data_IF_467071409639
#
_entry.id   IF_467071409639
#
_cell.length_a   1.000
_cell.length_b   1.000
_cell.length_c   1.000
_cell.angle_alpha   90.00
_cell.angle_beta   90.00
_cell.angle_gamma   90.00
#
_symmetry.space_group_name_H-M   'P 1'
#
loop_
_entity.id
_entity.type
_entity.pdbx_description
1 polymer ?
#
# COMPACT_ATOMS: atom_id res chain seq x y z
N UNK A 1 -4.27 -21.55 -8.03
CA UNK A 1 -5.01 -22.26 -9.13
C UNK A 1 -6.49 -22.61 -8.88
N UNK A 2 -7.25 -22.59 -7.67
CA UNK A 2 -8.75 -23.50 -7.55
C UNK A 2 -9.42 -21.68 -8.57
N UNK A 3 -9.11 -20.70 -8.32
CA UNK A 3 -9.48 -19.90 -8.66
C UNK A 3 -9.46 -19.06 -9.96
N UNK A 4 -8.42 -19.53 -10.85
CA UNK A 4 -7.87 -19.18 -12.16
C UNK A 4 -7.76 -20.10 -13.24
N UNK A 5 -8.71 -21.17 -12.71
CA UNK A 5 -8.68 -22.65 -14.13
C UNK A 5 -7.23 -22.86 -14.27
N UNK A 6 -6.61 -22.78 -13.92
CA UNK A 6 -5.27 -23.15 -14.42
C UNK A 6 -4.85 -24.41 -14.03
N UNK A 7 -4.25 -25.51 -15.44
CA UNK A 7 -3.70 -26.48 -14.64
C UNK A 7 -2.29 -26.23 -13.42
N UNK A 8 -1.95 -27.38 -12.80
CA UNK A 8 -0.95 -27.19 -11.96
C UNK A 8 0.60 -26.84 -12.31
N UNK A 9 0.69 -27.65 -13.97
CA UNK A 9 2.00 -27.19 -14.88
C UNK A 9 1.73 -26.06 -15.35
N UNK A 10 0.80 -25.32 -15.96
CA UNK A 10 0.47 -23.54 -16.38
C UNK A 10 0.65 -23.40 -14.83
N UNK A 11 0.48 -23.58 -13.83
CA UNK A 11 0.55 -22.27 -12.63
C UNK A 11 2.08 -22.58 -11.85
N UNK A 12 2.94 -23.61 -12.44
CA UNK A 12 4.39 -23.67 -12.16
C UNK A 12 5.12 -23.13 -13.13
N UNK A 13 4.48 -22.91 -14.27
CA UNK A 13 5.42 -22.00 -15.67
C UNK A 13 5.27 -20.49 -15.38
N UNK A 14 4.23 -20.05 -14.77
CA UNK A 14 3.86 -18.96 -14.26
C UNK A 14 5.02 -18.70 -13.37
N UNK A 15 4.46 -19.19 -12.14
CA UNK A 15 5.53 -18.77 -11.16
C UNK A 15 6.77 -18.88 -11.42
N UNK A 16 7.99 -19.65 -12.07
CA UNK A 16 8.78 -19.99 -12.53
C UNK A 16 9.63 -18.61 -13.41
N UNK A 17 8.43 -18.40 -14.52
CA UNK A 17 8.58 -16.88 -15.02
C UNK A 17 8.74 -15.94 -13.97
N UNK A 18 7.83 -15.61 -13.07
CA UNK A 18 8.13 -14.68 -12.30
C UNK A 18 8.94 -14.85 -11.28
N UNK A 19 9.57 -15.61 -10.77
CA UNK A 19 11.12 -16.08 -9.97
C UNK A 19 12.00 -15.30 -11.11
N UNK A 20 12.05 -15.73 -12.32
CA UNK A 20 13.07 -15.32 -13.03
C UNK A 20 12.82 -13.89 -13.35
N UNK A 21 12.04 -13.64 -13.55
CA UNK A 21 12.38 -12.04 -13.51
C UNK A 21 12.06 -11.04 -12.54
N UNK A 22 12.16 -11.20 -11.46
CA UNK A 22 12.21 -11.01 -9.73
C UNK A 22 13.06 -10.82 -8.77
N UNK A 23 14.31 -11.89 -9.64
CA UNK A 23 15.66 -12.05 -8.64
C UNK A 23 15.92 -11.53 -7.65
N UNK A 24 16.05 -10.03 -7.73
CA UNK A 24 16.32 -9.43 -6.59
C UNK A 24 15.08 -9.68 -5.07
N UNK A 25 14.03 -9.24 -5.39
CA UNK A 25 12.76 -9.20 -4.68
C UNK A 25 12.31 -11.16 -4.29
N UNK A 26 12.95 -11.79 -4.67
CA UNK A 26 12.65 -13.14 -4.45
C UNK A 26 14.14 -13.23 -3.84
N UNK A 27 15.30 -13.08 -3.58
CA UNK A 27 16.20 -13.27 -2.82
C UNK A 27 16.07 -12.65 -1.65
N UNK A 28 15.76 -11.30 -1.24
CA UNK A 28 15.57 -10.45 -0.42
C UNK A 28 14.05 -11.07 0.42
N UNK A 29 13.09 -11.46 -0.16
CA UNK A 29 12.30 -12.45 0.99
C UNK A 29 12.76 -13.82 1.14
N UNK A 30 13.49 -14.14 0.43
CA UNK A 30 14.13 -15.67 1.05
C UNK A 30 14.97 -15.46 2.14
N UNK A 31 16.11 -14.53 1.68
CA UNK A 31 16.46 -14.17 3.42
C UNK A 31 16.06 -13.53 4.56
N UNK A 32 14.84 -12.75 4.15
CA UNK A 32 13.97 -12.15 5.27
C UNK A 32 13.54 -13.26 6.20
N UNK A 33 12.93 -15.06 5.54
CA UNK A 33 12.59 -15.70 5.61
C UNK A 33 13.76 -16.64 6.41
N UNK A 34 15.29 -16.75 6.33
CA UNK A 34 15.59 -17.73 6.46
C UNK A 34 16.20 -16.41 8.17
N UNK A 35 16.21 -15.59 7.77
CA UNK A 35 16.26 -14.85 9.13
C UNK A 35 15.12 -15.33 10.17
N UNK A 36 13.73 -15.10 9.60
CA UNK A 36 12.79 -15.59 10.53
C UNK A 36 12.94 -16.64 10.85
N UNK A 37 13.39 -17.76 10.39
CA UNK A 37 13.54 -19.02 10.81
C UNK A 37 14.83 -19.26 12.18
N UNK A 38 15.53 -18.29 11.87
CA UNK A 38 16.60 -18.18 13.18
C UNK A 38 16.40 -17.57 14.03
N UNK A 39 15.50 -16.79 14.05
CA UNK A 39 15.33 -15.46 15.00
C UNK A 39 13.68 -15.50 15.24
N UNK A 40 12.99 -16.22 15.00
CA UNK A 40 11.31 -16.53 15.73
C UNK A 40 10.50 -15.22 15.09
N UNK A 41 10.70 -14.34 14.39
CA UNK A 41 10.15 -13.02 13.64
C UNK A 41 10.97 -12.74 12.31
N UNK A 42 10.02 -11.98 11.98
CA UNK A 42 10.24 -11.63 10.40
C UNK A 42 9.88 -9.92 10.78
N UNK A 43 10.86 -9.16 10.66
CA UNK A 43 10.64 -7.82 10.35
C UNK A 43 10.79 -6.99 9.29
N UNK A 44 9.19 -6.35 8.97
CA UNK A 44 8.97 -5.39 7.87
C UNK A 44 9.38 -4.44 7.74
N UNK A 45 8.65 -3.46 7.20
CA UNK A 45 8.77 -1.96 6.94
C UNK A 45 8.80 -1.16 8.30
N UNK A 46 9.54 0.29 8.54
CA UNK A 46 9.50 0.67 10.31
C UNK A 46 9.61 0.07 11.58
N UNK A 47 10.25 -1.66 11.55
CA UNK A 47 10.22 -1.90 12.56
C UNK A 47 9.20 -3.01 13.05
N UNK A 48 8.93 -3.06 11.92
CA UNK A 48 6.78 -4.30 12.40
C UNK A 48 7.48 -5.71 12.49
N UNK A 49 7.29 -6.27 13.74
CA UNK A 49 7.51 -7.60 14.14
C UNK A 49 6.49 -8.62 13.81
N UNK A 50 6.47 -9.89 13.24
CA UNK A 50 5.73 -10.90 12.92
C UNK A 50 6.57 -12.00 13.54
N UNK A 51 5.87 -12.35 14.33
CA UNK A 51 6.34 -13.77 14.84
C UNK A 51 6.29 -14.79 14.06
N UNK A 52 6.91 -15.84 14.25
CA UNK A 52 7.22 -17.01 13.54
C UNK A 52 7.83 -18.47 14.06
N UNK A 53 7.03 -18.81 15.13
CA UNK A 53 7.40 -19.53 16.14
C UNK A 53 7.86 -21.38 15.29
N UNK A 54 6.52 -21.65 14.52
CA UNK A 54 6.88 -22.71 13.92
C UNK A 54 8.27 -22.85 12.94
N UNK A 55 8.22 -21.46 12.10
CA UNK A 55 9.45 -21.46 11.15
C UNK A 55 10.54 -21.10 12.02
N UNK A 56 10.38 -20.82 12.82
CA UNK A 56 12.09 -20.97 13.99
C UNK A 56 12.38 -22.39 14.71
N UNK A 57 11.21 -23.47 14.56
CA UNK A 57 11.75 -24.96 15.00
C UNK A 57 12.35 -25.67 13.90
N UNK A 58 12.11 -24.97 12.61
CA UNK A 58 12.51 -26.20 11.49
C UNK A 58 13.98 -25.65 10.32
N UNK A 59 14.24 -26.50 9.82
CA UNK A 59 15.18 -26.30 8.83
C UNK A 59 14.72 -25.72 7.39
N UNK A 60 14.72 -24.18 7.20
CA UNK A 60 13.65 -23.77 6.19
C UNK A 60 14.30 -24.51 4.83
N UNK A 61 13.67 -24.85 3.70
CA UNK A 61 14.04 -25.71 2.48
C UNK A 61 14.39 -26.79 2.40
N UNK A 62 14.66 -27.64 3.91
CA UNK A 62 14.27 -29.33 3.75
C UNK A 62 13.06 -30.20 3.29
N UNK A 63 13.24 -31.04 2.83
CA UNK A 63 12.02 -31.57 2.00
C UNK A 63 10.95 -32.24 3.45
N UNK A 64 11.61 -32.29 4.31
CA UNK A 64 10.97 -32.22 5.73
C UNK A 64 10.06 -30.96 6.57
N UNK A 65 10.19 -30.06 6.45
CA UNK A 65 9.74 -28.59 6.53
C UNK A 65 8.03 -29.26 6.58
N UNK A 66 7.76 -28.90 8.04
CA UNK A 66 6.01 -29.16 7.75
C UNK A 66 5.29 -28.27 7.32
N UNK A 67 4.31 -28.95 6.82
CA UNK A 67 3.08 -27.76 6.06
C UNK A 67 2.52 -26.55 6.85
N UNK A 68 2.85 -26.82 8.31
CA UNK A 68 2.49 -25.28 8.96
C UNK A 68 3.74 -24.08 9.19
N UNK A 69 4.35 -24.75 9.11
CA UNK A 69 5.85 -24.32 9.14
C UNK A 69 5.83 -23.38 8.03
N UNK A 70 5.63 -23.90 6.63
CA UNK A 70 5.95 -23.76 5.04
C UNK A 70 4.56 -22.46 5.22
N UNK A 71 3.50 -22.76 5.80
CA UNK A 71 2.42 -21.64 5.91
C UNK A 71 2.55 -20.48 6.64
N UNK A 72 2.86 -20.66 7.73
CA UNK A 72 3.63 -19.79 8.65
C UNK A 72 4.80 -19.07 7.60
N UNK A 73 5.78 -19.37 7.13
CA UNK A 73 6.57 -18.51 6.39
C UNK A 73 5.80 -17.64 5.10
N UNK A 74 4.52 -18.29 4.43
CA UNK A 74 4.48 -17.59 3.39
C UNK A 74 3.25 -16.07 3.70
N UNK A 75 2.98 -16.82 5.25
CA UNK A 75 2.09 -15.58 6.13
C UNK A 75 3.25 -14.42 6.61
N UNK A 76 4.43 -14.76 7.24
CA UNK A 76 4.81 -13.95 7.65
C UNK A 76 5.61 -13.19 5.87
N UNK A 77 5.78 -13.74 4.69
CA UNK A 77 6.35 -13.39 3.54
C UNK A 77 5.29 -12.46 2.95
N UNK A 78 3.86 -12.65 3.05
CA UNK A 78 2.57 -11.91 2.90
C UNK A 78 2.76 -10.23 3.76
N UNK A 79 3.06 -10.47 4.73
CA UNK A 79 3.11 -9.49 5.87
C UNK A 79 4.27 -8.40 5.81
N UNK A 80 5.76 -9.13 5.17
CA UNK A 80 6.50 -8.05 4.62
C UNK A 80 5.71 -7.02 3.57
N UNK A 81 5.15 -7.84 2.72
CA UNK A 81 4.56 -6.85 1.08
C UNK A 81 3.79 -5.68 1.95
N UNK A 82 2.64 -6.24 2.92
CA UNK A 82 1.48 -5.81 3.88
C UNK A 82 2.23 -4.96 4.10
N UNK A 83 3.59 -5.01 4.94
CA UNK A 83 4.34 -3.84 6.39
C UNK A 83 4.27 -2.36 5.42
N UNK A 84 4.25 -2.17 4.09
CA UNK A 84 4.10 -1.00 3.45
C UNK A 84 2.92 -0.59 3.58
N UNK A 85 1.63 -0.74 3.69
CA UNK A 85 0.38 -0.03 3.99
C UNK A 85 0.81 0.98 5.81
N UNK A 86 1.66 0.50 6.17
CA UNK A 86 2.38 1.56 7.25
C UNK A 86 2.35 3.08 6.92
N UNK A 87 3.11 2.93 5.29
CA UNK A 87 3.73 4.10 4.87
C UNK A 87 2.04 4.73 4.36
N UNK A 88 1.27 4.27 3.96
CA UNK A 88 -0.11 5.09 3.78
C UNK A 88 -0.96 5.35 5.12
N UNK A 89 -0.56 4.89 6.30
CA UNK A 89 -1.18 4.91 7.44
C UNK A 89 -0.25 6.46 8.01
N UNK A 90 0.98 6.53 8.04
CA UNK A 90 1.21 7.59 7.85
C UNK A 90 1.12 8.43 7.49
N UNK A 91 1.23 8.82 5.57
CA UNK A 91 1.04 9.93 5.34
C UNK A 91 -0.67 10.50 5.89
N UNK A 92 -1.64 9.12 5.64
CA UNK A 92 -2.93 9.58 6.06
C UNK A 92 -2.88 10.52 7.41
N UNK A 93 -2.83 9.78 8.61
CA UNK A 93 -2.43 10.37 9.98
C UNK A 93 -1.58 11.89 9.74
N UNK A 94 -0.41 12.13 9.02
CA UNK A 94 -0.07 13.54 8.89
C UNK A 94 -0.65 14.30 7.85
N UNK A 95 -1.40 14.12 7.08
CA UNK A 95 -2.51 14.56 6.47
C UNK A 95 -3.74 15.10 7.13
N UNK A 96 -4.14 14.71 7.73
CA UNK A 96 -5.03 14.34 9.24
C UNK A 96 -4.61 15.30 9.73
N UNK A 97 -3.52 15.36 10.19
CA UNK A 97 -3.13 16.55 10.79
C UNK A 97 -3.26 17.83 10.86
N UNK A 98 -2.50 18.17 9.39
CA UNK A 98 -2.31 19.12 8.79
C UNK A 98 -3.89 19.94 8.77
N UNK A 99 -5.11 19.25 7.94
CA UNK A 99 -6.01 19.34 7.98
C UNK A 99 -6.87 20.03 9.46
N UNK A 100 -6.64 19.24 10.69
CA UNK A 100 -7.33 19.74 11.62
C UNK A 100 -6.56 20.79 12.15
N UNK A 101 -5.68 20.85 11.98
CA UNK A 101 -4.57 22.30 12.47
C UNK A 101 -4.85 23.68 11.42
N UNK A 102 -6.08 23.31 10.48
CA UNK A 102 -5.98 24.55 9.37
C UNK A 102 -7.78 24.76 9.06
N UNK A 103 -7.98 26.26 8.37
CA UNK A 103 -9.18 26.27 8.33
C UNK A 103 -10.37 25.47 8.12
N UNK A 104 -10.03 24.17 7.02
CA UNK A 104 -10.47 23.23 6.34
C UNK A 104 -11.12 21.98 7.74
N UNK A 105 -10.67 22.06 8.51
CA UNK A 105 -10.94 21.46 10.16
C UNK A 105 -12.32 20.75 9.57
N UNK A 106 -13.75 21.99 9.77
CA UNK A 106 -14.79 21.49 9.11
C UNK A 106 -15.25 21.04 8.19
N UNK A 107 -14.47 21.21 6.65
CA UNK A 107 -14.72 20.88 5.45
C UNK A 107 -14.20 19.48 5.14
N UNK A 108 -13.21 19.07 5.56
CA UNK A 108 -12.69 17.58 5.66
C UNK A 108 -12.79 16.41 6.61
N UNK A 109 -13.40 15.97 6.38
CA UNK A 109 -13.52 14.73 7.37
C UNK A 109 -13.40 13.38 7.11
N UNK A 110 -12.60 12.69 7.54
CA UNK A 110 -12.39 11.55 7.20
C UNK A 110 -13.17 10.43 7.54
N UNK A 111 -13.26 9.40 6.86
CA UNK A 111 -14.38 8.10 6.89
C UNK A 111 -13.82 6.88 6.86
N UNK A 112 -13.33 6.27 6.22
CA UNK A 112 -12.76 5.13 6.30
C UNK A 112 -11.46 5.30 5.22
N UNK A 113 -10.17 3.96 5.71
CA UNK A 113 -9.39 4.08 5.15
C UNK A 113 -9.18 2.08 4.74
N UNK A 114 -9.26 1.92 3.54
CA UNK A 114 -9.64 0.61 2.76
C UNK A 114 -7.99 0.39 1.69
N UNK A 115 -6.84 -0.76 2.63
CA UNK A 115 -6.34 -1.16 2.34
C UNK A 115 -5.06 0.06 1.88
N UNK A 116 -5.11 0.61 0.72
CA UNK A 116 -4.19 1.81 0.67
C UNK A 116 -5.06 3.06 0.20
N UNK A 117 -6.13 2.74 -0.01
CA UNK A 117 -7.03 3.77 -0.39
C UNK A 117 -7.56 4.47 1.16
N UNK A 118 -7.74 6.40 1.19
CA UNK A 118 -8.17 6.83 2.16
C UNK A 118 -9.44 7.48 1.77
N UNK A 119 -10.52 7.67 2.03
CA UNK A 119 -11.62 8.09 2.07
C UNK A 119 -12.28 9.33 2.83
N UNK A 120 -12.35 10.24 2.38
CA UNK A 120 -13.03 11.42 3.02
C UNK A 120 -14.29 12.03 2.80
N UNK A 121 -15.06 12.84 3.29
CA UNK A 121 -16.29 13.42 2.84
C UNK A 121 -15.50 14.73 3.34
N UNK A 122 -16.03 15.40 1.87
CA UNK A 122 -15.36 16.93 1.71
C UNK A 122 -16.93 17.73 1.41
N UNK A 123 -16.83 19.07 1.82
CA UNK A 123 -17.55 19.76 1.64
C UNK A 123 -17.49 20.44 0.20
N UNK A 124 -18.64 20.74 -0.62
CA UNK A 124 -18.75 21.29 -1.86
C UNK A 124 -17.69 22.64 -1.97
N UNK A 125 -16.20 22.60 -2.11
CA UNK A 125 -15.50 24.04 -1.89
C UNK A 125 -13.98 23.32 -2.49
N UNK A 126 -13.98 24.10 -3.69
CA UNK A 126 -13.04 23.78 -4.31
C UNK A 126 -11.76 23.83 -3.23
N UNK A 127 -11.43 25.15 -3.18
CA UNK A 127 -9.81 25.60 -1.82
C UNK A 127 -9.79 23.97 -1.07
N UNK A 128 -11.13 23.55 -0.55
CA UNK A 128 -10.56 22.40 1.05
C UNK A 128 -10.08 21.16 -0.59
N UNK A 129 -10.64 21.06 -1.63
CA UNK A 129 -10.38 20.13 -2.34
C UNK A 129 -8.50 20.10 -2.84
N UNK A 130 -8.41 21.40 -3.17
CA UNK A 130 -7.17 21.94 -3.34
C UNK A 130 -6.17 21.41 -2.23
N UNK A 131 -6.59 21.94 -1.26
CA UNK A 131 -6.04 21.76 0.15
C UNK A 131 -5.40 20.56 0.44
N UNK A 132 -6.18 19.73 0.30
CA UNK A 132 -6.50 18.33 0.29
C UNK A 132 -5.36 17.37 -0.62
N UNK A 133 -5.69 17.59 -2.09
CA UNK A 133 -4.87 17.30 -2.82
C UNK A 133 -3.28 17.69 -2.66
N UNK A 134 -3.05 18.92 -2.64
CA UNK A 134 -1.59 19.41 -2.14
C UNK A 134 -0.90 18.62 -1.71
N UNK A 135 -1.99 18.73 -0.07
CA UNK A 135 -0.90 17.83 1.12
C UNK A 135 -1.32 16.20 1.54
N UNK A 136 -2.11 15.64 0.52
CA UNK A 136 -2.04 14.33 0.88
C UNK A 136 -0.66 13.86 -0.43
N UNK A 137 -1.03 14.29 -1.41
CA UNK A 137 0.29 14.15 -2.34
C UNK A 137 1.29 14.09 -2.13
N UNK A 138 2.05 14.58 -1.24
CA UNK A 138 3.17 15.60 -0.69
C UNK A 138 3.64 14.11 0.73
N UNK A 139 2.19 14.28 1.22
CA UNK A 139 2.63 13.17 2.53
C UNK A 139 2.51 11.72 1.78
N UNK A 140 2.04 11.14 1.02
CA UNK A 140 2.25 10.17 0.25
C UNK A 140 3.41 9.90 -0.34
N UNK A 141 3.84 10.72 -1.36
CA UNK A 141 5.61 10.99 -1.97
C UNK A 141 6.56 11.30 -0.46
N UNK A 142 6.33 11.05 0.79
CA UNK A 142 7.10 10.70 2.02
C UNK A 142 8.36 9.64 1.63
N UNK A 143 9.69 10.22 1.38
CA UNK A 143 10.41 8.82 1.19
C UNK A 143 11.63 9.21 2.14
N UNK A 144 11.28 9.88 3.69
CA UNK A 144 12.74 10.52 3.88
C UNK A 144 13.45 8.88 4.91
N UNK A 145 12.18 8.05 5.20
CA UNK A 145 13.26 7.02 5.98
C UNK A 145 13.80 5.89 5.32
N UNK A 146 14.74 5.64 5.42
CA UNK A 146 15.70 4.44 5.31
C UNK A 146 15.02 3.48 4.91
N UNK A 147 14.11 2.65 4.80
CA UNK A 147 13.52 1.37 4.82
C UNK A 147 12.58 1.35 3.45
N UNK A 148 12.48 2.87 2.95
CA UNK A 148 11.58 3.34 1.95
C UNK A 148 12.08 4.45 0.58
N UNK A 149 13.36 4.52 1.26
CA UNK A 149 14.05 5.67 0.26
C UNK A 149 14.71 5.12 -1.11
N UNK A 150 13.91 5.48 -2.22
CA UNK A 150 15.05 4.93 -3.24
C UNK A 150 14.75 6.53 -4.19
N UNK A 151 16.30 6.65 -5.24
CA UNK A 151 16.81 7.59 -5.58
C UNK A 151 16.18 7.98 -6.96
N UNK A 152 15.15 7.16 -7.47
CA UNK A 152 14.54 7.05 -8.62
C UNK A 152 13.46 6.35 -8.93
N UNK A 153 12.55 6.07 -8.13
CA UNK A 153 11.78 5.16 -7.29
C UNK A 153 11.12 6.14 -6.44
N UNK A 154 10.06 7.21 -6.95
CA UNK A 154 8.82 7.33 -5.46
C UNK A 154 7.59 6.50 -5.71
N UNK A 155 7.03 6.85 -4.50
CA UNK A 155 5.34 6.39 -4.39
C UNK A 155 4.90 7.85 -4.89
N UNK A 156 3.84 7.33 -5.16
CA UNK A 156 2.77 8.69 -5.84
C UNK A 156 1.58 7.98 -5.47
N UNK A 157 0.83 9.24 -4.88
CA UNK A 157 -0.74 9.13 -4.89
C UNK A 157 -1.77 9.93 -5.79
N UNK A 158 -2.51 9.43 -5.93
CA UNK A 158 -4.18 9.99 -6.64
C UNK A 158 -5.13 10.34 -6.37
N UNK A 159 -5.73 11.77 -6.03
CA UNK A 159 -7.33 11.58 -6.14
C UNK A 159 -8.02 11.80 -6.87
N UNK A 160 -9.63 11.22 -6.22
CA UNK A 160 -10.67 10.94 -6.84
C UNK A 160 -11.89 11.91 -6.43
N UNK A 161 -12.64 12.09 -6.85
CA UNK A 161 -13.83 12.51 -6.52
C UNK A 161 -15.43 11.46 -6.87
N UNK A 162 -15.77 11.11 -6.01
CA UNK A 162 -17.09 10.14 -6.27
C UNK A 162 -18.47 11.42 -6.16
N UNK A 163 -18.58 11.41 -6.97
CA UNK A 163 -20.61 12.19 -7.47
C UNK A 163 -20.83 11.68 -8.56
N UNK A 164 -22.37 11.43 -8.82
CA UNK A 164 -23.22 11.61 -7.35
C UNK A 164 -22.98 10.36 -6.47
N UNK A 165 -22.45 9.37 -7.21
CA UNK A 165 -22.61 7.97 -6.72
C UNK A 165 -21.27 7.70 -6.08
N UNK A 166 -21.00 6.49 -5.58
CA UNK A 166 -19.85 5.81 -5.36
C UNK A 166 -19.02 4.90 -6.94
N UNK A 167 -19.94 4.91 -7.76
CA UNK A 167 -19.87 4.44 -8.64
C UNK A 167 -19.16 5.25 -9.45
N UNK A 168 -18.97 5.86 -9.70
CA UNK A 168 -19.10 7.67 -10.36
C UNK A 168 -17.85 8.51 -10.10
N UNK A 169 -16.47 7.80 -10.44
CA UNK A 169 -14.93 8.59 -9.89
C UNK A 169 -14.74 9.61 -11.15
N UNK A 170 -14.51 10.25 -10.11
CA UNK A 170 -13.31 11.15 -11.48
C UNK A 170 -12.34 11.86 -10.73
N UNK A 171 -10.76 11.46 -11.59
CA UNK A 171 -9.83 11.55 -11.16
C UNK A 171 -9.47 13.22 -11.04
N UNK A 172 -8.51 13.36 -10.09
CA UNK A 172 -8.08 15.00 -10.30
C UNK A 172 -6.85 14.82 -10.40
N UNK A 173 -6.06 15.31 -10.99
CA UNK A 173 -4.65 15.48 -11.25
C UNK A 173 -3.90 15.98 -10.38
N UNK A 174 -2.87 15.48 -10.11
CA UNK A 174 -1.75 15.98 -8.71
C UNK A 174 -1.84 17.64 -9.16
N UNK A 175 -1.76 18.82 -7.85
CA UNK A 175 -1.44 20.21 -8.14
C UNK A 175 -2.44 20.63 -9.09
N UNK A 176 -3.60 20.04 -9.19
CA UNK A 176 -4.66 20.36 -10.26
C UNK A 176 -4.86 21.79 -9.75
N UNK A 177 -5.46 22.92 -10.70
CA UNK A 177 -5.68 24.44 -10.26
C UNK A 177 -6.75 24.35 -10.15
N UNK A 178 -7.59 25.52 -10.06
CA UNK A 178 -8.62 25.66 -9.40
C UNK A 178 -9.74 25.65 -11.04
N UNK A 179 -9.23 26.29 -12.05
CA UNK A 179 -9.79 26.24 -12.91
C UNK A 179 -10.14 24.53 -13.48
N UNK A 180 -8.78 24.29 -13.74
CA UNK A 180 -8.99 22.99 -14.20
C UNK A 180 -9.63 21.86 -12.98
N UNK A 181 -9.88 22.05 -11.82
CA UNK A 181 -10.54 21.01 -11.07
C UNK A 181 -12.07 22.06 -11.65
N UNK A 182 -12.71 22.67 -11.95
CA UNK A 182 -14.05 22.96 -12.01
C UNK A 182 -14.03 23.03 -13.32
N UNK A 183 -13.20 22.52 -14.45
CA UNK A 183 -13.50 22.06 -15.57
C UNK A 183 -13.35 20.78 -15.62
N UNK A 184 -13.00 19.92 -15.18
CA UNK A 184 -13.18 18.48 -14.69
C UNK A 184 -14.41 18.15 -14.31
N UNK A 185 -14.76 18.65 -12.91
CA UNK A 185 -16.33 17.95 -12.49
C UNK A 185 -17.30 18.80 -13.05
N UNK A 186 -17.13 20.06 -13.94
CA UNK A 186 -18.54 20.45 -14.96
C UNK A 186 -18.78 19.13 -16.21
N UNK A 187 -17.60 19.01 -16.50
CA UNK A 187 -17.77 18.52 -17.60
C UNK A 187 -18.13 16.48 -17.25
N UNK A 188 -18.06 16.56 -16.31
CA UNK A 188 -18.35 15.16 -15.80
C UNK A 188 -19.33 14.97 -15.15
N UNK A 189 -20.13 16.12 -14.61
CA UNK A 189 -22.04 16.28 -14.34
C UNK A 189 -22.39 16.61 -15.16
N UNK A 190 -22.08 16.89 -16.06
CA UNK A 190 -23.03 17.28 -17.64
C UNK A 190 -23.09 15.87 -18.42
#
# INVERSE_FOLDING_TARGET
MKNCGFTTAVAHQIENSYLKLYTVSTAWVQNKLDGAAKDGYITGAFGLRVRTPLLAQVIRGNRQTPREAEAEGRTAGNALGQSWCLLNSRAWAATMKIVRDSEFAESIRPCAQIHDAGYVLIRDDVDALMFLNEHLVREVNWNKHPDIYHPTVGLGGELSIFYPTWKDEIGIPNNATEDEIVSIVTKAMS
#
